data_IF_412768780894
#
_entry.id   IF_412768780894
#
_cell.length_a   1.000
_cell.length_b   1.000
_cell.length_c   1.000
_cell.angle_alpha   90.00
_cell.angle_beta   90.00
_cell.angle_gamma   90.00
#
_symmetry.space_group_name_H-M   'P 1'
#
loop_
_entity.id
_entity.type
_entity.pdbx_description
1 polymer ?
#
# COMPACT_ATOMS: atom_id res chain seq x y z
N UNK A 1 13.29 14.02 1.14
CA UNK A 1 13.72 12.52 1.07
C UNK A 1 13.25 11.28 0.14
N UNK A 2 14.18 11.54 -1.00
CA UNK A 2 13.01 9.79 -1.84
C UNK A 2 13.10 8.83 -0.71
N UNK A 3 11.52 8.05 -0.64
CA UNK A 3 11.81 7.06 -0.31
C UNK A 3 12.35 6.01 -0.86
N UNK A 4 13.17 4.70 0.06
CA UNK A 4 13.73 3.79 -0.53
C UNK A 4 13.14 2.41 -1.02
N UNK A 5 13.96 2.08 -2.29
CA UNK A 5 13.44 0.84 -2.57
C UNK A 5 12.56 -0.16 -1.89
N UNK A 6 13.26 -0.44 -0.44
CA UNK A 6 12.80 -1.05 0.08
C UNK A 6 11.45 -0.72 1.07
N UNK A 7 11.22 0.46 1.28
CA UNK A 7 10.15 0.76 2.13
C UNK A 7 8.98 1.21 0.90
N UNK A 8 8.89 1.57 -0.17
CA UNK A 8 8.19 1.41 -1.29
C UNK A 8 8.07 -0.18 -1.52
N UNK A 9 8.89 -1.37 -1.45
CA UNK A 9 8.26 -2.50 -1.93
C UNK A 9 7.24 -3.30 -0.48
N UNK A 10 7.65 -3.34 0.61
CA UNK A 10 7.07 -3.60 1.80
C UNK A 10 6.09 -2.36 1.98
N UNK A 11 5.40 -1.42 1.57
CA UNK A 11 4.04 -0.53 1.27
C UNK A 11 3.25 -1.55 0.35
N UNK A 12 3.92 -2.01 -0.65
CA UNK A 12 2.96 -2.91 -1.40
C UNK A 12 2.73 -3.80 -1.03
N UNK A 13 3.68 -5.12 -0.17
CA UNK A 13 3.02 -5.80 0.68
C UNK A 13 2.06 -5.87 1.51
N UNK A 14 2.16 -4.57 2.37
CA UNK A 14 1.05 -4.27 3.29
C UNK A 14 -0.43 -3.31 2.37
N UNK A 15 -0.36 -3.05 1.73
CA UNK A 15 -1.34 -2.68 1.12
C UNK A 15 -2.12 -3.02 0.00
N UNK A 16 -1.32 -3.94 -0.94
CA UNK A 16 -1.72 -4.57 -1.68
C UNK A 16 -2.01 -6.02 -2.01
N UNK A 17 -3.42 -6.49 -1.89
CA UNK A 17 -3.31 -7.98 -1.68
C UNK A 17 -5.27 -8.47 -2.00
N UNK A 18 -5.38 -9.42 -2.07
CA UNK A 18 -6.78 -9.81 -2.35
C UNK A 18 -7.86 -9.44 -1.22
N UNK A 19 -9.19 -9.27 -1.44
CA UNK A 19 -10.17 -9.28 -0.38
C UNK A 19 -9.93 -10.62 0.38
N UNK A 20 -10.20 -10.49 1.90
CA UNK A 20 -10.91 -11.81 2.27
C UNK A 20 -9.44 -12.76 2.74
N UNK A 21 -8.56 -12.21 2.48
CA UNK A 21 -7.18 -12.55 3.13
C UNK A 21 -5.51 -11.63 3.56
N UNK A 22 -4.86 -11.91 3.87
CA UNK A 22 -4.00 -11.14 4.55
C UNK A 22 -2.63 -10.78 3.38
N UNK A 23 -1.89 -9.73 3.82
CA UNK A 23 -0.92 -9.74 3.12
C UNK A 23 -0.67 -10.75 2.42
N UNK A 24 0.73 -10.34 0.86
CA UNK A 24 1.46 -11.63 0.32
C UNK A 24 2.71 -12.13 0.94
N UNK A 25 2.91 -13.24 0.73
CA UNK A 25 4.00 -13.81 1.08
C UNK A 25 5.31 -13.41 0.39
N UNK A 26 6.51 -13.28 0.71
CA UNK A 26 7.25 -13.42 0.02
C UNK A 26 7.75 -14.57 -1.11
N UNK A 27 7.46 -16.02 -0.84
CA UNK A 27 7.35 -17.06 -1.25
C UNK A 27 5.76 -17.38 -2.27
N UNK A 28 4.78 -16.58 -2.33
CA UNK A 28 3.70 -16.51 -2.83
C UNK A 28 4.50 -15.75 -4.49
N UNK A 29 4.94 -14.53 -3.91
CA UNK A 29 5.30 -13.44 -5.03
C UNK A 29 6.82 -14.14 -5.83
N UNK A 30 7.69 -15.26 -5.31
CA UNK A 30 8.51 -15.75 -5.76
C UNK A 30 7.76 -16.92 -7.02
N UNK A 31 6.97 -18.17 -6.20
CA UNK A 31 5.89 -18.99 -7.05
C UNK A 31 5.36 -17.98 -8.00
N UNK A 32 4.54 -16.93 -8.05
CA UNK A 32 4.15 -16.34 -8.76
C UNK A 32 4.92 -16.13 -10.27
N UNK A 33 6.11 -15.22 -9.63
CA UNK A 33 6.94 -14.58 -10.95
C UNK A 33 7.80 -15.80 -11.59
N UNK A 34 8.09 -17.08 -10.83
CA UNK A 34 8.56 -18.32 -11.37
C UNK A 34 7.46 -19.06 -12.72
N UNK A 35 6.07 -18.65 -12.08
CA UNK A 35 4.75 -19.03 -12.99
C UNK A 35 4.82 -18.68 -14.38
N UNK A 36 5.32 -17.06 -14.07
CA UNK A 36 5.52 -16.25 -15.38
C UNK A 36 6.83 -16.32 -15.92
N UNK A 37 7.49 -16.97 -15.71
CA UNK A 37 9.26 -17.89 -16.14
C UNK A 37 10.58 -16.73 -15.87
N UNK A 38 9.64 -15.70 -14.79
CA UNK A 38 10.79 -14.89 -14.11
C UNK A 38 11.44 -15.39 -13.27
N UNK A 39 12.81 -15.73 -12.97
CA UNK A 39 13.32 -16.22 -11.74
C UNK A 39 14.41 -15.63 -11.08
N UNK A 40 13.24 -15.49 -9.70
CA UNK A 40 14.01 -14.52 -8.40
C UNK A 40 14.52 -15.57 -7.38
N UNK A 41 15.65 -15.53 -6.66
CA UNK A 41 16.27 -16.06 -5.41
C UNK A 41 15.06 -15.56 -4.06
N UNK A 42 14.89 -16.74 -3.31
CA UNK A 42 14.31 -16.21 -2.00
C UNK A 42 15.22 -15.14 -1.14
N UNK A 43 16.34 -15.51 -0.74
CA UNK A 43 17.09 -14.67 -0.02
C UNK A 43 17.42 -13.25 -0.79
N UNK A 44 17.21 -13.41 -2.10
CA UNK A 44 17.34 -12.04 -3.12
C UNK A 44 16.44 -10.95 -2.96
N UNK A 45 15.14 -11.69 -2.66
CA UNK A 45 14.02 -10.69 -2.14
C UNK A 45 14.12 -10.40 -1.37
N UNK A 46 14.17 -11.47 0.03
CA UNK A 46 14.64 -10.87 1.23
C UNK A 46 15.89 -9.96 1.75
N UNK A 47 16.50 -10.19 0.69
CA UNK A 47 17.76 -8.48 0.83
C UNK A 47 17.14 -7.31 0.09
N UNK A 48 16.15 -7.43 -0.74
CA UNK A 48 15.48 -6.11 -1.32
C UNK A 48 14.86 -5.73 0.27
N UNK A 49 13.92 -6.67 0.67
CA UNK A 49 12.55 -6.15 1.24
C UNK A 49 14.02 -5.61 2.83
N UNK A 50 14.57 -6.20 3.07
CA UNK A 50 15.62 -5.61 4.49
C UNK A 50 16.39 -4.15 3.61
N UNK A 51 16.19 -3.86 2.43
CA UNK A 51 17.42 -2.97 2.36
C UNK A 51 18.52 -2.78 2.28
N UNK A 52 19.21 -4.56 2.46
CA UNK A 52 20.89 -4.76 1.86
C UNK A 52 21.28 -4.72 0.67
N UNK A 53 20.45 -5.56 -0.16
CA UNK A 53 20.15 -4.90 -1.71
C UNK A 53 19.55 -3.52 -2.13
N UNK A 54 20.02 -2.77 -2.33
CA UNK A 54 19.07 -1.52 -2.46
C UNK A 54 18.67 -1.34 -4.08
N UNK A 55 19.43 -1.59 -4.98
CA UNK A 55 19.58 -1.25 -6.48
C UNK A 55 19.36 -2.66 -7.43
N UNK A 56 17.96 -3.19 -7.21
CA UNK A 56 17.44 -3.61 -8.24
C UNK A 56 17.50 -3.52 -9.66
N UNK A 57 17.45 -4.35 -10.38
CA UNK A 57 17.37 -4.52 -12.11
C UNK A 57 16.46 -3.84 -12.55
N UNK A 58 16.16 -2.78 -13.68
CA UNK A 58 14.72 -2.64 -14.41
C UNK A 58 13.85 -3.60 -14.52
N UNK A 59 14.51 -4.70 -15.00
CA UNK A 59 13.19 -5.96 -14.97
C UNK A 59 13.04 -6.54 -13.69
N UNK A 60 13.88 -6.65 -12.71
CA UNK A 60 13.16 -6.74 -11.46
C UNK A 60 12.28 -6.01 -10.75
N UNK A 61 12.46 -4.62 -11.36
CA UNK A 61 11.77 -3.66 -10.62
C UNK A 61 9.99 -3.86 -11.62
N UNK A 62 10.16 -4.08 -12.49
CA UNK A 62 8.99 -4.59 -13.81
C UNK A 62 8.36 -5.37 -13.23
N UNK A 63 8.94 -6.35 -12.97
CA UNK A 63 8.54 -7.71 -12.54
C UNK A 63 8.14 -7.42 -11.48
N UNK A 64 8.43 -7.13 -9.84
CA UNK A 64 7.43 -6.92 -8.93
C UNK A 64 6.34 -5.73 -8.69
N UNK A 65 6.60 -5.16 -9.51
CA UNK A 65 5.09 -3.63 -10.14
C UNK A 65 4.19 -4.54 -11.10
N UNK A 66 4.12 -5.34 -11.56
CA UNK A 66 3.50 -6.26 -12.71
C UNK A 66 2.62 -7.31 -11.92
N UNK A 67 2.85 -8.06 -10.59
CA UNK A 67 2.26 -9.00 -9.59
C UNK A 67 1.43 -8.07 -8.73
N UNK A 68 1.85 -7.18 -8.31
CA UNK A 68 0.82 -6.36 -7.04
C UNK A 68 0.10 -5.43 -8.97
N UNK A 69 0.35 -5.44 -10.07
CA UNK A 69 -0.54 -4.83 -11.20
C UNK A 69 -0.83 -3.40 -10.86
N UNK A 70 0.72 -2.91 -10.50
CA UNK A 70 1.05 -1.49 -10.35
C UNK A 70 1.94 -0.86 -11.92
N UNK A 71 2.25 0.35 -12.11
CA UNK A 71 2.95 0.43 -12.83
C UNK A 71 4.38 0.90 -12.11
N UNK A 72 5.64 -0.03 -13.27
CA UNK A 72 7.09 0.40 -12.84
C UNK A 72 7.68 1.67 -12.29
N UNK A 73 6.67 2.54 -12.63
CA UNK A 73 7.52 4.12 -12.14
C UNK A 73 7.36 4.14 -10.86
N UNK A 74 6.37 3.70 -9.81
CA UNK A 74 6.21 3.24 -8.60
C UNK A 74 7.59 3.29 -8.03
N UNK A 75 8.49 2.98 -8.46
CA UNK A 75 10.22 2.60 -8.08
C UNK A 75 10.79 3.31 -8.14
N UNK A 76 10.60 4.49 -9.23
CA UNK A 76 11.60 5.43 -10.13
C UNK A 76 11.26 6.86 -9.85
N UNK A 77 9.79 7.07 -9.84
CA UNK A 77 9.50 8.42 -9.57
C UNK A 77 8.83 8.75 -8.50
N UNK A 78 9.14 9.88 -8.15
CA UNK A 78 8.57 10.23 -6.43
C UNK A 78 7.09 10.57 -7.04
N UNK A 79 6.72 11.54 -8.14
CA UNK A 79 5.48 12.20 -8.58
C UNK A 79 4.43 10.91 -8.38
N UNK A 80 4.42 10.27 -9.15
CA UNK A 80 3.91 9.22 -9.58
C UNK A 80 3.69 8.18 -7.96
N UNK A 81 4.81 8.43 -7.16
CA UNK A 81 4.50 7.30 -5.75
C UNK A 81 3.67 8.18 -4.96
N UNK A 82 3.94 9.48 -4.44
CA UNK A 82 3.19 10.23 -4.09
C UNK A 82 1.45 10.28 -4.22
N UNK A 83 1.41 10.22 -5.55
CA UNK A 83 -0.08 9.85 -6.24
C UNK A 83 -0.96 8.40 -5.33
N UNK A 84 -0.08 7.19 -6.01
CA UNK A 84 -0.11 6.33 -5.93
C UNK A 84 -0.65 5.79 -4.30
N UNK A 85 0.66 6.32 -3.45
CA UNK A 85 0.60 6.11 -2.21
C UNK A 85 -0.69 6.55 -1.38
N UNK A 86 -1.44 7.83 -1.89
CA UNK A 86 -2.69 8.46 -1.24
C UNK A 86 -3.54 7.55 -1.78
N UNK A 87 -3.82 6.55 -2.72
CA UNK A 87 -4.43 5.35 -3.12
C UNK A 87 -4.30 4.28 -2.40
N UNK A 88 -3.16 4.00 -2.39
CA UNK A 88 -3.03 2.88 -1.16
C UNK A 88 -3.26 3.20 0.46
N UNK A 89 -3.31 4.27 0.67
CA UNK A 89 -3.41 4.71 2.05
C UNK A 89 -4.69 4.56 2.24
N UNK A 90 -5.53 5.04 1.26
CA UNK A 90 -7.45 5.19 1.20
C UNK A 90 -7.83 3.64 1.40
N UNK A 91 -7.27 2.86 0.50
CA UNK A 91 -7.69 1.14 0.11
C UNK A 91 -7.69 0.54 1.43
N UNK A 92 -6.35 1.20 2.29
CA UNK A 92 -5.44 0.08 3.24
C UNK A 92 -6.49 0.66 4.84
N UNK A 93 -6.91 2.01 5.07
CA UNK A 93 -7.26 2.59 5.89
C UNK A 93 -9.22 1.56 5.90
N UNK A 94 -9.48 1.90 4.32
CA UNK A 94 -11.20 0.97 4.30
C UNK A 94 -11.05 -0.75 4.09
N UNK A 95 -10.00 -1.32 4.77
CA UNK A 95 -10.43 -2.43 5.13
C UNK A 95 -10.24 -2.62 6.41
N UNK A 96 -10.33 -1.74 7.30
CA UNK A 96 -10.90 -1.37 8.93
C UNK A 96 -12.60 -1.66 9.06
N UNK A 97 -12.71 -2.70 9.80
CA UNK A 97 -14.21 -2.92 9.95
C UNK A 97 -14.98 -1.70 10.32
N UNK A 98 -14.55 -0.95 11.62
CA UNK A 98 -14.87 0.11 12.01
C UNK A 98 -15.04 1.86 11.08
N UNK A 99 -14.04 1.80 10.44
CA UNK A 99 -14.03 2.88 9.04
C UNK A 99 -15.33 2.26 8.00
N UNK A 100 -15.60 0.98 7.62
CA UNK A 100 -16.49 0.47 6.63
C UNK A 100 -17.92 0.73 7.35
N UNK A 101 -17.98 0.72 8.79
CA UNK A 101 -18.96 1.09 9.26
C UNK A 101 -19.63 2.33 9.53
N UNK A 102 -18.66 3.00 9.97
CA UNK A 102 -18.81 4.39 9.94
C UNK A 102 -19.29 4.92 8.47
N UNK A 103 -18.68 4.48 7.48
CA UNK A 103 -18.91 4.56 5.82
C UNK A 103 -20.00 4.30 5.35
N UNK A 104 -20.60 3.51 5.86
CA UNK A 104 -21.92 2.92 5.42
C UNK A 104 -23.06 3.53 5.99
N UNK A 105 -22.79 4.45 7.04
CA UNK A 105 -23.97 4.97 7.95
C UNK A 105 -23.91 6.45 7.57
N UNK A 106 -22.89 6.99 6.61
CA UNK A 106 -22.86 8.10 6.17
C UNK A 106 -23.59 8.51 5.03
N UNK A 107 -23.71 7.49 3.87
CA UNK A 107 -24.48 7.12 2.93
C UNK A 107 -25.55 8.03 3.30
N UNK A 108 -26.31 8.88 2.56
CA UNK A 108 -27.49 9.80 1.94
C UNK A 108 -27.87 10.64 2.93
N UNK A 109 -26.76 11.11 4.30
CA UNK A 109 -27.12 12.10 4.72
C UNK A 109 -26.27 13.39 3.93
N UNK A 110 -27.52 14.27 4.35
CA UNK A 110 -26.84 15.83 3.77
C UNK A 110 -25.23 16.58 3.57
N UNK A 111 -25.23 17.07 2.79
CA UNK A 111 -23.66 17.83 2.72
C UNK A 111 -23.10 17.85 4.63
N UNK A 112 -24.28 19.44 5.09
CA UNK A 112 -24.15 19.70 6.22
C UNK A 112 -24.17 18.53 7.04
N UNK A 113 -24.86 17.46 7.39
CA UNK A 113 -24.65 16.41 8.30
C UNK A 113 -23.18 15.59 7.89
N UNK A 114 -23.13 15.56 6.70
CA UNK A 114 -21.25 15.22 6.19
C UNK A 114 -20.33 15.91 7.39
N UNK A 115 -20.60 17.31 7.32
CA UNK A 115 -19.14 18.48 7.82
C UNK A 115 -19.53 18.13 9.39
N UNK A 116 -21.22 18.06 9.90
CA UNK A 116 -20.69 17.71 11.09
C UNK A 116 -20.04 16.42 12.11
N UNK A 117 -20.27 15.40 11.00
CA UNK A 117 -19.73 14.22 11.57
C UNK A 117 -18.48 14.79 10.99
N UNK A 118 -17.43 15.10 10.32
CA UNK A 118 -16.10 15.31 9.87
C UNK A 118 -15.30 16.52 11.36
N UNK A 119 -16.26 17.17 11.61
CA UNK A 119 -16.07 17.78 12.69
C UNK A 119 -15.79 17.39 13.50
N UNK A 120 -16.91 16.35 14.28
CA UNK A 120 -16.82 15.24 15.30
C UNK A 120 -15.67 14.19 15.24
N UNK A 121 -14.94 14.20 14.16
CA UNK A 121 -13.63 13.21 14.14
C UNK A 121 -12.64 13.76 14.30
N UNK A 122 -12.84 15.38 13.97
CA UNK A 122 -11.58 15.95 14.36
C UNK A 122 -11.13 16.59 15.48
N UNK A 123 -12.42 16.45 16.51
CA UNK A 123 -12.43 16.63 18.10
C UNK A 123 -12.03 15.75 18.49
N UNK A 124 -12.14 14.43 18.26
CA UNK A 124 -11.89 12.84 18.81
C UNK A 124 -10.47 12.91 18.41
N UNK A 125 -10.13 13.14 17.44
CA UNK A 125 -8.16 12.99 17.29
C UNK A 125 -7.71 13.98 17.88
N UNK A 126 -8.05 15.22 17.99
CA UNK A 126 -7.30 16.06 18.84
C UNK A 126 -6.91 15.44 20.35
N UNK A 127 -8.47 14.56 21.03
CA UNK A 127 -8.64 14.16 22.45
C UNK A 127 -7.26 13.01 22.25
N UNK A 128 -7.33 12.14 21.19
CA UNK A 128 -6.52 10.79 21.29
C UNK A 128 -5.11 11.32 21.03
N UNK A 129 -4.77 12.85 20.48
CA UNK A 129 -3.61 12.78 20.29
C UNK A 129 -3.02 12.67 18.72
N UNK A 130 -3.42 12.64 17.99
CA UNK A 130 -3.67 11.91 16.34
C UNK A 130 -3.32 12.94 16.22
N UNK A 131 -3.54 14.34 16.04
CA UNK A 131 -3.50 15.33 15.18
C UNK A 131 -1.99 16.22 16.29
N UNK A 132 -1.02 15.46 16.10
CA UNK A 132 0.46 16.18 15.96
C UNK A 132 1.55 16.51 14.76
#
# INVERSE_FOLDING_TARGET
MSTTFSARLNRLFDTVYPPGRGPHTSAEVIAALKSEGITMSAPYLSQLRSGNRTNPSSTTMTALANFFRIKPQYFTDDEYYEKLDKELTWLANMRDEGVRRIAARTVGLSPEAQQDIVSKVDELRRREHLDD
#
